data_IF_619828433253
#
_entry.id   IF_619828433253
#
_cell.length_a   1.000
_cell.length_b   1.000
_cell.length_c   1.000
_cell.angle_alpha   90.00
_cell.angle_beta   90.00
_cell.angle_gamma   90.00
#
_symmetry.space_group_name_H-M   'P 1'
#
loop_
_entity.id
_entity.type
_entity.pdbx_description
1 polymer ?
#
# COMPACT_ATOMS: atom_id res chain seq x y z
N UNK A 1 23.89 -9.62 0.96
CA UNK A 1 24.83 -10.15 1.81
C UNK A 1 24.26 -11.22 2.64
N UNK A 2 24.72 -12.86 2.68
CA UNK A 2 24.13 -14.20 3.10
C UNK A 2 24.46 -14.32 3.97
N UNK A 3 23.77 -14.15 5.48
CA UNK A 3 23.96 -14.75 6.71
C UNK A 3 24.53 -16.06 6.91
N UNK A 4 25.87 -16.10 7.09
CA UNK A 4 26.36 -17.17 7.60
C UNK A 4 25.99 -17.96 8.99
N UNK A 5 25.55 -19.41 8.70
CA UNK A 5 25.04 -19.90 9.73
C UNK A 5 26.71 -20.22 10.75
N UNK A 6 26.25 -20.21 11.94
CA UNK A 6 27.23 -20.98 13.17
C UNK A 6 28.28 -20.37 13.64
N UNK A 7 28.99 -19.21 13.52
CA UNK A 7 30.63 -19.06 13.92
C UNK A 7 30.42 -18.39 15.19
N UNK A 8 29.57 -17.89 16.02
CA UNK A 8 29.91 -17.16 17.51
C UNK A 8 28.37 -18.05 18.59
N UNK A 9 28.60 -18.67 18.96
CA UNK A 9 28.02 -19.17 20.33
C UNK A 9 26.35 -18.88 20.08
N UNK A 10 25.86 -18.81 21.62
CA UNK A 10 24.69 -18.57 22.11
C UNK A 10 24.31 -17.27 21.00
N UNK A 11 23.59 -16.71 20.60
CA UNK A 11 22.72 -15.22 20.45
C UNK A 11 22.45 -14.36 21.79
N UNK A 12 23.59 -13.33 21.77
CA UNK A 12 22.91 -12.05 22.89
C UNK A 12 21.45 -11.79 22.70
N UNK A 13 20.94 -11.56 21.16
CA UNK A 13 19.31 -11.49 21.41
C UNK A 13 18.74 -11.81 22.37
N UNK A 14 17.39 -10.95 23.07
CA UNK A 14 16.79 -11.05 23.82
C UNK A 14 16.18 -12.53 23.94
N UNK A 15 15.99 -13.27 24.90
CA UNK A 15 15.22 -14.34 24.54
C UNK A 15 13.60 -14.49 24.47
N UNK A 16 13.10 -15.38 23.35
CA UNK A 16 11.85 -15.26 23.04
C UNK A 16 10.99 -16.52 23.46
N UNK A 17 9.90 -16.72 23.53
CA UNK A 17 9.54 -18.04 24.05
C UNK A 17 9.71 -18.68 23.45
N UNK A 18 9.84 -18.73 22.18
CA UNK A 18 10.38 -19.70 21.10
C UNK A 18 11.74 -20.14 20.86
N UNK A 19 12.54 -19.48 21.83
CA UNK A 19 13.98 -19.59 21.82
C UNK A 19 14.94 -21.02 23.09
N UNK A 20 13.48 -20.95 23.79
CA UNK A 20 13.67 -21.18 25.60
C UNK A 20 13.37 -22.68 25.49
N UNK A 21 14.31 -23.51 26.50
CA UNK A 21 13.18 -24.64 26.72
C UNK A 21 11.56 -25.02 27.08
N UNK A 22 11.63 -26.26 27.61
CA UNK A 22 10.32 -26.38 28.02
C UNK A 22 9.84 -25.72 29.50
N UNK A 23 10.85 -25.56 30.62
CA UNK A 23 10.16 -24.78 31.65
C UNK A 23 10.60 -23.10 31.25
N UNK A 24 11.10 -22.68 30.49
CA UNK A 24 11.29 -21.29 29.95
C UNK A 24 10.06 -20.71 29.16
N UNK A 25 9.14 -20.22 30.81
CA UNK A 25 8.00 -19.61 30.39
C UNK A 25 8.19 -17.92 30.14
N UNK A 26 7.60 -17.57 28.88
CA UNK A 26 7.85 -16.08 28.94
C UNK A 26 6.40 -15.59 28.09
N UNK A 27 5.68 -14.56 29.31
CA UNK A 27 4.72 -14.01 28.96
C UNK A 27 4.60 -12.81 27.42
N UNK A 28 3.55 -12.96 27.25
CA UNK A 28 2.91 -11.77 25.94
C UNK A 28 2.89 -10.36 26.29
N UNK A 29 2.81 -10.26 27.35
CA UNK A 29 2.42 -8.83 27.74
C UNK A 29 0.67 -8.75 28.02
N UNK A 30 -0.47 -9.85 27.92
CA UNK A 30 -1.44 -10.30 27.73
C UNK A 30 -1.98 -10.60 28.77
N UNK A 31 -1.04 -10.72 30.45
CA UNK A 31 -1.35 -11.10 31.70
C UNK A 31 -0.49 -10.32 32.50
N UNK A 32 -0.08 -8.88 32.40
CA UNK A 32 1.20 -8.64 33.33
C UNK A 32 0.61 -8.54 35.02
N UNK A 33 1.36 -8.58 36.29
CA UNK A 33 0.70 -8.38 37.49
C UNK A 33 0.20 -7.27 37.89
N UNK A 34 -0.55 -7.16 38.46
CA UNK A 34 -1.31 -5.75 38.65
C UNK A 34 -0.10 -5.27 39.60
N UNK A 35 -0.10 -3.40 39.36
CA UNK A 35 1.07 -3.01 40.32
C UNK A 35 2.17 -2.77 39.00
N UNK A 36 2.56 -3.57 37.54
CA UNK A 36 3.41 -3.08 36.68
C UNK A 36 3.11 -2.21 35.40
N UNK A 37 1.80 -1.29 35.53
CA UNK A 37 1.34 -0.71 34.52
C UNK A 37 0.27 -0.71 34.12
N UNK A 38 0.16 0.04 33.20
CA UNK A 38 -1.34 0.18 32.56
C UNK A 38 -2.15 -0.62 32.08
N UNK A 39 -1.52 -2.06 31.75
CA UNK A 39 -2.29 -3.01 31.11
C UNK A 39 -2.87 -3.53 31.60
N UNK A 40 -3.83 -4.38 31.65
CA UNK A 40 -5.30 -5.07 32.69
C UNK A 40 -4.14 -6.37 33.31
N UNK A 41 -4.62 -6.49 34.81
CA UNK A 41 -4.06 -7.93 35.02
C UNK A 41 -3.99 -9.22 33.88
N UNK A 42 -3.98 -10.27 34.80
CA UNK A 42 -3.88 -11.60 34.72
C UNK A 42 -5.72 -11.68 34.48
N UNK A 43 -6.47 -12.52 33.58
CA UNK A 43 -7.85 -12.34 33.70
C UNK A 43 -8.44 -13.71 34.72
N UNK A 44 -7.93 -14.12 35.86
CA UNK A 44 -7.98 -15.20 36.27
C UNK A 44 -6.69 -15.64 37.07
N UNK A 45 -6.70 -16.70 38.15
CA UNK A 45 -5.61 -17.20 38.51
C UNK A 45 -5.27 -18.32 38.42
N UNK A 46 -4.38 -19.07 39.27
CA UNK A 46 -4.14 -20.81 39.08
C UNK A 46 -4.56 -21.31 39.93
N UNK A 47 -5.41 -22.08 40.00
CA UNK A 47 -6.07 -23.05 41.34
C UNK A 47 -4.85 -24.17 41.48
N UNK A 48 -4.14 -24.15 42.59
CA UNK A 48 -3.52 -25.33 43.10
C UNK A 48 -4.13 -26.60 42.70
N UNK A 49 -5.56 -26.76 43.98
CA UNK A 49 -6.47 -27.84 44.30
C UNK A 49 -7.55 -27.45 43.49
N UNK A 50 -7.72 -28.48 42.71
CA UNK A 50 -8.90 -28.66 42.00
C UNK A 50 -8.69 -29.69 40.62
N UNK A 51 -9.96 -29.85 39.70
CA UNK A 51 -10.18 -30.41 38.78
C UNK A 51 -9.37 -29.69 37.05
N UNK A 52 -10.06 -27.72 37.28
CA UNK A 52 -9.41 -26.84 36.90
C UNK A 52 -7.96 -26.42 36.95
N UNK A 53 -7.21 -26.04 36.58
CA UNK A 53 -5.58 -25.48 36.82
C UNK A 53 -5.68 -23.88 37.21
N UNK A 54 -6.57 -23.39 36.38
CA UNK A 54 -6.84 -22.16 36.09
C UNK A 54 -8.35 -21.32 35.75
N UNK A 55 -8.34 -20.28 36.51
CA UNK A 55 -9.88 -19.95 36.81
C UNK A 55 -9.78 -18.22 36.51
N UNK A 56 -10.72 -18.61 35.44
CA UNK A 56 -11.10 -17.29 34.77
C UNK A 56 -11.82 -16.22 35.79
N UNK A 57 -11.67 -14.83 35.84
CA UNK A 57 -12.09 -14.36 36.78
C UNK A 57 -13.00 -13.42 35.85
N UNK A 58 -14.13 -13.09 35.74
CA UNK A 58 -15.32 -12.25 34.69
C UNK A 58 -14.93 -11.02 35.21
N UNK A 59 -14.77 -10.47 36.52
CA UNK A 59 -14.65 -8.88 36.70
C UNK A 59 -13.07 -8.64 36.12
N UNK A 60 -12.31 -9.74 35.95
CA UNK A 60 -10.65 -9.35 35.79
C UNK A 60 -10.82 -9.25 33.86
N UNK A 61 -11.79 -9.71 33.24
CA UNK A 61 -11.59 -9.87 31.74
C UNK A 61 -11.76 -8.39 31.55
N UNK A 62 -11.29 -8.04 30.25
CA UNK A 62 -11.33 -6.68 29.57
C UNK A 62 -13.01 -6.83 28.79
N UNK A 63 -13.54 -5.86 28.93
CA UNK A 63 -15.18 -5.82 28.23
C UNK A 63 -14.87 -4.65 27.46
N UNK A 64 -14.89 -4.43 25.96
CA UNK A 64 -15.32 -3.75 25.34
C UNK A 64 -16.84 -3.28 24.84
N UNK A 65 -16.81 -1.94 25.27
CA UNK A 65 -18.72 -1.77 25.02
C UNK A 65 -19.29 -0.91 24.12
N UNK A 66 -19.48 -1.48 23.31
CA UNK A 66 -19.82 -0.58 21.80
C UNK A 66 -20.79 -0.21 22.11
N UNK A 67 -21.08 0.72 20.75
CA UNK A 67 -22.79 1.30 20.62
C UNK A 67 -23.36 -0.05 19.35
N UNK A 68 -24.59 0.00 19.65
CA UNK A 68 -24.98 -1.24 18.69
C UNK A 68 -25.18 -0.93 17.43
N UNK A 69 -25.19 -2.42 16.37
CA UNK A 69 -24.82 -1.96 15.00
C UNK A 69 -25.66 -1.25 14.61
N UNK A 70 -27.26 -1.19 15.36
CA UNK A 70 -28.11 0.04 14.69
C UNK A 70 -27.65 1.47 14.75
N UNK A 71 -26.79 1.83 15.75
CA UNK A 71 -26.58 2.78 16.28
C UNK A 71 -25.34 3.74 15.47
N UNK A 72 -24.68 2.48 14.71
CA UNK A 72 -23.40 2.28 14.13
C UNK A 72 -23.66 2.90 12.55
N UNK A 73 -25.16 2.43 12.25
CA UNK A 73 -25.58 2.17 10.85
C UNK A 73 -26.22 3.58 10.81
N UNK A 74 -26.82 4.47 11.43
CA UNK A 74 -27.49 5.54 11.42
C UNK A 74 -26.36 6.80 11.75
N UNK A 75 -25.61 6.30 12.57
CA UNK A 75 -24.42 7.60 12.10
C UNK A 75 -23.84 8.21 11.29
N UNK A 76 -24.30 9.49 10.82
CA UNK A 76 -22.93 10.02 9.92
C UNK A 76 -22.28 10.37 10.23
N UNK A 77 -21.39 10.02 11.06
CA UNK A 77 -19.95 10.24 11.66
C UNK A 77 -18.96 8.77 10.44
N UNK A 78 -18.05 9.28 10.09
CA UNK A 78 -17.30 8.21 9.24
C UNK A 78 -16.01 8.69 9.41
N UNK A 79 -14.94 7.68 9.65
CA UNK A 79 -13.67 7.30 10.30
C UNK A 79 -12.52 8.61 9.25
N UNK A 80 -13.11 9.03 8.03
CA UNK A 80 -12.43 10.50 7.36
C UNK A 80 -13.09 11.20 7.34
N UNK A 81 -12.16 12.44 7.25
CA UNK A 81 -13.17 13.93 7.20
C UNK A 81 -12.87 14.75 5.66
N UNK A 82 -14.01 15.10 4.64
CA UNK A 82 -13.29 15.52 4.05
C UNK A 82 -12.52 16.73 3.77
N UNK A 83 -11.72 16.91 2.83
CA UNK A 83 -10.32 17.56 2.63
C UNK A 83 -10.64 18.99 2.03
N UNK A 84 -11.34 19.25 1.48
CA UNK A 84 -12.50 20.24 0.51
C UNK A 84 -13.97 20.80 1.38
N UNK A 85 -13.91 21.75 1.58
CA UNK A 85 -15.33 22.27 2.26
C UNK A 85 -16.04 22.56 0.85
N UNK A 86 -16.93 21.92 -0.20
CA UNK A 86 -17.05 22.49 -1.29
C UNK A 86 -18.30 23.40 -0.51
N UNK A 87 -17.99 24.55 -0.53
CA UNK A 87 -19.11 25.78 -0.06
C UNK A 87 -20.24 25.75 -1.23
N UNK A 88 -21.67 25.74 -1.21
CA UNK A 88 -22.35 25.40 -1.93
C UNK A 88 -22.81 26.59 -1.70
N UNK A 89 -22.98 28.09 -2.23
CA UNK A 89 -23.05 29.53 -2.09
C UNK A 89 -24.21 29.52 -2.14
N UNK A 90 -25.37 29.00 -3.08
CA UNK A 90 -26.50 28.92 -3.04
C UNK A 90 -27.54 28.05 -2.38
N UNK A 91 -27.17 27.16 -1.52
CA UNK A 91 -27.90 26.47 -0.23
C UNK A 91 -27.98 26.57 0.97
N UNK A 92 -26.74 27.54 1.26
CA UNK A 92 -26.43 28.00 2.88
C UNK A 92 -26.28 26.85 3.80
N UNK A 93 -26.21 25.59 3.39
CA UNK A 93 -25.89 24.67 3.80
C UNK A 93 -24.80 23.30 3.09
N UNK A 94 -23.87 23.26 3.59
CA UNK A 94 -22.48 22.49 3.18
C UNK A 94 -23.04 21.16 2.99
N UNK A 95 -23.32 20.24 2.34
CA UNK A 95 -23.83 19.23 2.13
C UNK A 95 -22.41 18.20 1.90
N UNK A 96 -21.79 17.61 3.04
CA UNK A 96 -20.54 16.80 3.15
C UNK A 96 -20.48 15.77 1.80
N UNK A 97 -20.13 16.27 0.97
CA UNK A 97 -19.60 15.56 -0.21
C UNK A 97 -18.84 14.10 0.04
N UNK A 98 -19.71 12.64 0.79
CA UNK A 98 -19.59 11.52 0.77
C UNK A 98 -19.53 11.01 -0.07
N UNK A 99 -17.92 10.84 -0.75
CA UNK A 99 -17.25 10.02 -1.94
C UNK A 99 -17.97 7.92 -1.95
N UNK A 100 -18.31 7.70 -0.89
CA UNK A 100 -18.93 6.47 -0.64
C UNK A 100 -20.59 6.64 0.14
N UNK A 101 -21.26 7.36 -0.21
CA UNK A 101 -22.53 7.45 -0.01
C UNK A 101 -23.21 6.66 -1.07
N UNK A 102 -23.93 5.73 -0.97
CA UNK A 102 -24.79 5.15 -2.41
C UNK A 102 -25.58 5.56 -3.21
N UNK A 103 -26.18 6.81 -2.85
CA UNK A 103 -26.87 7.44 -3.27
C UNK A 103 -26.87 8.74 -3.78
N UNK A 104 -25.30 8.89 -4.94
CA UNK A 104 -24.92 9.61 -5.55
C UNK A 104 -24.97 9.36 -6.41
N UNK A 105 -25.83 9.60 -7.82
CA UNK A 105 -25.66 9.04 -9.71
C UNK A 105 -24.86 10.11 -9.85
N UNK A 106 -24.18 11.52 -9.49
CA UNK A 106 -23.47 12.36 -10.13
C UNK A 106 -21.75 12.26 -9.23
N UNK A 107 -21.25 10.91 -9.67
CA UNK A 107 -20.01 10.40 -8.65
C UNK A 107 -18.84 10.91 -10.10
N UNK A 108 -17.90 11.43 -9.69
CA UNK A 108 -16.63 11.84 -10.27
C UNK A 108 -15.66 10.66 -10.12
N UNK A 109 -15.71 9.54 -10.82
CA UNK A 109 -14.61 8.66 -10.75
C UNK A 109 -13.11 8.91 -10.39
N UNK A 110 -12.49 9.15 -9.14
CA UNK A 110 -11.44 9.55 -9.32
C UNK A 110 -10.77 8.52 -9.66
N UNK A 111 -9.42 8.31 -9.89
CA UNK A 111 -8.66 7.42 -10.38
C UNK A 111 -8.50 7.00 -9.02
N UNK A 112 -8.29 5.34 -9.06
CA UNK A 112 -7.83 4.58 -8.31
C UNK A 112 -6.35 4.89 -8.19
N UNK A 113 -6.09 4.77 -6.70
CA UNK A 113 -4.26 4.95 -6.66
C UNK A 113 -3.68 3.99 -6.53
N UNK A 114 -3.77 3.03 -7.22
CA UNK A 114 -3.50 1.36 -7.62
C UNK A 114 -3.36 1.96 -8.85
N UNK A 115 -1.89 1.32 -9.16
CA UNK A 115 -1.60 1.61 -11.24
C UNK A 115 -2.30 0.58 -11.49
N UNK A 116 -3.71 0.74 -11.86
CA UNK A 116 -4.35 0.15 -12.53
C UNK A 116 -4.67 0.90 -13.77
N UNK A 117 -3.73 1.15 -14.80
CA UNK A 117 -4.33 2.02 -16.47
C UNK A 117 -5.52 1.65 -16.65
N UNK A 118 -6.00 2.33 -16.69
CA UNK A 118 -7.14 2.86 -17.51
C UNK A 118 -7.30 2.31 -18.60
N UNK A 119 -7.95 1.20 -19.50
CA UNK A 119 -7.80 0.65 -20.48
C UNK A 119 -7.75 2.21 -21.74
N UNK A 120 -7.11 2.39 -22.39
CA UNK A 120 -7.00 3.51 -23.18
C UNK A 120 -8.54 3.65 -23.59
N UNK A 121 -8.87 5.06 -23.33
CA UNK A 121 -10.20 5.73 -23.79
C UNK A 121 -9.97 6.32 -25.75
N UNK A 122 -9.90 5.68 -26.23
CA UNK A 122 -9.92 6.52 -27.59
C UNK A 122 -10.73 7.28 -28.08
N UNK A 123 -10.52 8.25 -28.37
CA UNK A 123 -11.59 9.73 -28.90
C UNK A 123 -12.40 9.01 -29.91
N UNK A 124 -13.61 8.88 -30.00
CA UNK A 124 -14.84 8.19 -30.98
C UNK A 124 -14.86 9.21 -32.21
N UNK A 125 -13.66 8.88 -33.18
CA UNK A 125 -13.71 9.44 -33.98
C UNK A 125 -13.70 8.22 -35.10
N UNK A 126 -15.27 8.49 -35.28
CA UNK A 126 -15.81 7.98 -37.32
C UNK A 126 -14.63 7.85 -37.94
N UNK A 127 -13.99 6.85 -38.65
CA UNK A 127 -13.84 7.03 -40.00
C UNK A 127 -13.05 4.92 -39.96
N UNK A 128 -13.88 4.67 -41.04
CA UNK A 128 -14.19 3.17 -41.32
C UNK A 128 -12.96 2.26 -41.72
N UNK A 129 -12.23 1.73 -40.86
CA UNK A 129 -10.97 0.82 -41.31
C UNK A 129 -10.97 -0.25 -39.60
N UNK A 130 -11.12 -1.24 -39.47
CA UNK A 130 -11.25 -2.04 -38.56
C UNK A 130 -9.63 -2.62 -38.20
N UNK A 131 -9.28 -1.86 -37.40
CA UNK A 131 -8.43 -2.27 -36.29
C UNK A 131 -9.07 -2.15 -34.85
N UNK A 132 -9.37 -3.51 -35.15
CA UNK A 132 -9.91 -4.09 -33.61
C UNK A 132 -8.42 -4.16 -32.47
N UNK A 133 -8.82 -2.50 -31.35
CA UNK A 133 -7.77 -2.52 -30.80
C UNK A 133 -8.64 -3.84 -29.64
N UNK A 134 -7.81 -4.73 -29.52
CA UNK A 134 -8.06 -6.30 -29.19
C UNK A 134 -7.51 -6.32 -27.91
N UNK A 135 -8.68 -6.68 -26.84
CA UNK A 135 -8.08 -7.09 -25.37
C UNK A 135 -6.79 -8.36 -25.35
N UNK A 136 -5.96 -7.91 -24.76
CA UNK A 136 -5.08 -8.73 -24.74
C UNK A 136 -4.96 -9.55 -24.02
N UNK A 137 -4.99 -10.91 -24.91
CA UNK A 137 -5.09 -12.28 -24.79
C UNK A 137 -4.20 -12.75 -23.98
N UNK A 138 -4.50 -14.03 -23.31
CA UNK A 138 -3.71 -14.77 -22.34
C UNK A 138 -2.28 -14.87 -23.14
N UNK A 139 -2.38 -15.21 -24.51
CA UNK A 139 -1.00 -15.46 -25.11
C UNK A 139 -0.05 -14.83 -24.98
N UNK A 140 -0.62 -13.05 -25.61
CA UNK A 140 0.25 -12.00 -25.33
C UNK A 140 0.96 -12.01 -23.46
N UNK A 141 0.03 -11.90 -23.14
CA UNK A 141 1.00 -11.87 -21.49
C UNK A 141 1.82 -12.83 -21.11
N UNK A 142 1.61 -14.35 -21.86
CA UNK A 142 2.37 -15.37 -21.72
C UNK A 142 4.08 -14.85 -23.14
N UNK A 143 3.14 -14.40 -23.60
CA UNK A 143 4.59 -14.11 -24.56
C UNK A 143 5.51 -12.94 -24.12
N UNK A 144 5.01 -11.68 -23.63
CA UNK A 144 5.76 -10.50 -22.76
C UNK A 144 6.67 -11.02 -22.19
N UNK A 145 5.65 -11.74 -20.91
CA UNK A 145 6.48 -12.19 -20.01
C UNK A 145 8.07 -13.19 -20.19
N UNK A 146 7.47 -14.14 -21.25
CA UNK A 146 8.71 -14.67 -21.95
C UNK A 146 9.66 -13.94 -22.39
N UNK A 147 9.68 -12.82 -23.38
CA UNK A 147 10.16 -11.90 -23.46
C UNK A 147 10.88 -11.18 -22.53
N UNK A 148 10.38 -10.79 -21.34
CA UNK A 148 10.72 -9.89 -20.19
C UNK A 148 11.70 -10.81 -19.16
N UNK A 149 11.48 -11.87 -19.06
CA UNK A 149 12.63 -12.59 -18.37
C UNK A 149 13.39 -13.15 -19.06
N UNK A 150 13.84 -12.99 -20.20
CA UNK A 150 14.77 -12.71 -21.29
C UNK A 150 15.93 -11.87 -21.12
N UNK A 151 15.25 -10.62 -20.71
CA UNK A 151 16.03 -9.30 -21.24
C UNK A 151 17.14 -9.04 -19.69
N UNK A 152 18.26 -8.40 -19.97
CA UNK A 152 19.61 -8.43 -18.68
C UNK A 152 18.73 -7.34 -17.81
N UNK A 153 19.16 -7.13 -16.56
CA UNK A 153 18.87 -6.22 -15.66
C UNK A 153 18.70 -4.86 -16.04
N UNK A 154 19.55 -4.29 -16.66
CA UNK A 154 19.49 -2.85 -17.17
C UNK A 154 18.63 -2.94 -18.30
N UNK A 155 18.49 -3.77 -19.45
CA UNK A 155 17.52 -3.77 -20.40
C UNK A 155 16.11 -3.44 -19.33
N UNK A 156 15.91 -4.24 -18.32
CA UNK A 156 14.26 -4.62 -17.98
C UNK A 156 13.96 -2.91 -17.13
N UNK A 157 14.78 -2.61 -16.61
CA UNK A 157 15.39 -1.47 -15.56
C UNK A 157 15.14 -0.42 -16.98
N UNK A 158 15.59 -0.26 -17.83
CA UNK A 158 15.59 0.80 -19.11
C UNK A 158 14.05 1.02 -20.09
N UNK A 159 13.29 -0.30 -20.21
CA UNK A 159 11.92 -0.58 -20.28
C UNK A 159 11.47 -0.37 -19.27
N UNK A 160 11.04 0.30 -18.18
CA UNK A 160 10.37 0.09 -16.93
C UNK A 160 10.58 1.82 -16.74
N UNK A 161 11.44 2.43 -17.16
CA UNK A 161 12.09 3.54 -17.18
C UNK A 161 10.88 4.11 -18.46
N UNK A 162 11.15 3.95 -19.45
CA UNK A 162 10.35 3.93 -20.75
C UNK A 162 8.82 3.81 -20.95
N UNK A 163 8.32 2.76 -19.97
CA UNK A 163 6.97 2.68 -19.81
C UNK A 163 6.76 3.89 -18.38
N UNK A 164 7.14 4.11 -17.79
CA UNK A 164 6.96 5.09 -16.67
C UNK A 164 7.02 6.86 -17.21
N UNK A 165 8.37 6.71 -18.16
CA UNK A 165 7.98 7.97 -18.97
C UNK A 165 6.72 8.46 -19.85
N UNK A 166 6.40 7.35 -20.65
CA UNK A 166 5.29 7.32 -21.38
C UNK A 166 4.22 7.67 -20.57
N UNK A 167 3.65 6.82 -19.70
CA UNK A 167 2.76 7.15 -18.54
C UNK A 167 2.67 8.51 -18.17
N UNK A 168 3.86 8.93 -17.79
CA UNK A 168 4.01 10.58 -17.02
C UNK A 168 3.41 11.53 -18.03
N UNK A 169 4.16 11.30 -18.95
CA UNK A 169 3.49 12.30 -20.55
C UNK A 169 2.08 12.62 -20.65
N UNK A 170 1.44 10.91 -20.81
CA UNK A 170 0.16 10.93 -21.00
C UNK A 170 -0.57 11.36 -20.04
N UNK A 171 -0.40 11.19 -18.76
CA UNK A 171 -0.69 11.74 -17.41
C UNK A 171 -1.01 12.88 -17.67
N UNK A 172 0.30 13.73 -17.75
CA UNK A 172 0.45 15.08 -17.85
C UNK A 172 -0.49 15.47 -18.66
N UNK A 173 -0.54 15.31 -20.18
CA UNK A 173 -1.38 16.03 -20.97
C UNK A 173 -2.42 15.64 -20.78
N UNK A 174 -3.01 14.85 -19.61
CA UNK A 174 -4.74 14.64 -19.91
C UNK A 174 -4.92 15.33 -18.84
N UNK A 175 -4.47 15.59 -17.46
CA UNK A 175 -4.47 16.27 -16.22
C UNK A 175 -3.50 17.59 -15.93
N UNK A 176 -2.49 17.46 -16.47
CA UNK A 176 -1.59 18.30 -16.24
C UNK A 176 -2.07 19.68 -16.87
N UNK A 177 -2.94 20.70 -15.74
CA UNK A 177 -3.22 21.96 -15.83
C UNK A 177 -1.67 22.32 -15.88
N UNK A 178 -1.34 23.81 -16.63
CA UNK A 178 -0.19 24.60 -16.33
C UNK A 178 0.41 24.30 -15.21
N UNK A 179 1.86 24.40 -15.68
CA UNK A 179 3.20 24.13 -14.43
C UNK A 179 4.52 24.12 -14.68
N UNK A 180 4.77 23.78 -16.07
CA UNK A 180 5.89 23.56 -16.78
C UNK A 180 5.84 23.02 -18.44
N UNK A 181 6.91 24.31 -18.76
CA UNK A 181 6.45 24.74 -20.76
C UNK A 181 7.17 23.30 -20.56
N UNK A 182 6.78 22.88 -22.11
CA UNK A 182 7.35 21.80 -22.88
C UNK A 182 8.85 21.40 -23.14
N UNK A 183 9.68 22.62 -22.76
CA UNK A 183 11.39 23.37 -22.49
C UNK A 183 11.75 22.39 -21.35
N UNK A 184 11.05 23.10 -20.24
CA UNK A 184 11.59 22.42 -18.52
C UNK A 184 11.46 20.69 -18.40
N UNK A 185 10.31 19.79 -19.37
CA UNK A 185 10.40 18.41 -19.01
C UNK A 185 11.61 18.13 -19.94
N UNK A 186 12.03 18.58 -21.56
CA UNK A 186 12.57 18.43 -22.05
C UNK A 186 14.22 18.40 -22.00
N UNK A 187 14.37 19.68 -20.53
CA UNK A 187 15.54 20.22 -19.90
C UNK A 187 15.56 18.70 -18.81
N UNK A 188 15.03 18.67 -18.13
CA UNK A 188 15.26 17.71 -17.25
C UNK A 188 14.97 16.56 -17.77
N UNK A 189 15.42 15.71 -19.41
CA UNK A 189 15.26 14.53 -20.05
C UNK A 189 17.05 14.33 -20.33
N UNK A 190 16.98 15.70 -20.77
CA UNK A 190 18.67 15.85 -20.81
C UNK A 190 18.92 15.69 -20.03
N UNK A 191 18.97 16.40 -18.86
CA UNK A 191 19.64 16.30 -17.25
C UNK A 191 20.14 14.51 -16.98
N UNK A 192 18.76 13.77 -16.70
CA UNK A 192 18.26 12.56 -16.72
C UNK A 192 19.45 11.41 -17.86
N UNK A 193 19.29 12.11 -19.44
CA UNK A 193 19.81 11.35 -20.16
C UNK A 193 21.43 11.31 -19.93
N UNK A 194 22.16 12.25 -19.31
CA UNK A 194 23.50 12.89 -19.18
C UNK A 194 24.10 12.40 -17.95
N UNK A 195 23.30 11.91 -17.03
CA UNK A 195 23.83 11.19 -15.73
C UNK A 195 23.90 9.75 -15.49
N UNK A 196 22.82 9.01 -16.47
CA UNK A 196 22.78 7.53 -16.79
C UNK A 196 24.37 7.72 -17.93
N UNK A 197 24.12 8.35 -19.30
CA UNK A 197 25.86 8.70 -19.64
C UNK A 197 27.11 8.60 -18.87
N UNK A 198 26.99 9.21 -17.54
CA UNK A 198 28.19 9.17 -16.90
C UNK A 198 28.33 8.35 -16.03
N UNK A 199 27.37 7.79 -15.43
CA UNK A 199 27.09 6.64 -14.41
C UNK A 199 27.54 4.97 -15.69
N UNK A 200 27.47 5.21 -17.43
CA UNK A 200 27.83 4.08 -17.91
C UNK A 200 29.36 4.52 -17.97
N UNK A 201 29.97 5.75 -18.36
CA UNK A 201 31.07 5.93 -18.25
C UNK A 201 32.31 5.40 -17.41
N UNK A 202 31.59 5.63 -15.85
CA UNK A 202 32.28 5.24 -14.49
C UNK A 202 32.46 3.50 -14.74
N UNK A 203 31.48 3.15 -15.04
CA UNK A 203 31.53 1.93 -15.14
C UNK A 203 32.74 0.66 -15.65
N UNK A 204 33.11 1.72 -17.45
CA UNK A 204 34.06 1.02 -17.88
C UNK A 204 35.48 1.57 -17.25
N UNK A 205 35.50 2.77 -16.56
CA UNK A 205 37.05 2.51 -16.11
C UNK A 205 37.67 1.82 -14.95
N UNK A 206 36.21 1.20 -14.40
CA UNK A 206 36.49 0.54 -13.03
C UNK A 206 36.67 -0.84 -13.35
N UNK A 207 36.83 -1.33 -14.73
CA UNK A 207 36.98 -2.94 -15.54
C UNK A 207 38.16 -2.88 -16.25
N UNK A 208 39.05 -1.94 -16.31
CA UNK A 208 40.58 -1.79 -16.88
C UNK A 208 41.31 -2.23 -15.55
#
# INVERSE_FOLDING_TARGET
MRPTSVIAGASRLPLTPKRGNKDFYKGTGQSRVPGGGHRTGPPGVHVVKGKAKYRVLDEKVRIFVGPGAKVLEETELRPYVATQQILDTSKGLTKFFNPYSKSSSNRPKFPSFSPMPSPPQVPSATLEGEMELGKLGRKDFTQFSKRYQNLTGEEKQALIMDFRRNWFNEMSARYGGAGKSNEQVQAEERETKELEARSEGETQQTTA
#
